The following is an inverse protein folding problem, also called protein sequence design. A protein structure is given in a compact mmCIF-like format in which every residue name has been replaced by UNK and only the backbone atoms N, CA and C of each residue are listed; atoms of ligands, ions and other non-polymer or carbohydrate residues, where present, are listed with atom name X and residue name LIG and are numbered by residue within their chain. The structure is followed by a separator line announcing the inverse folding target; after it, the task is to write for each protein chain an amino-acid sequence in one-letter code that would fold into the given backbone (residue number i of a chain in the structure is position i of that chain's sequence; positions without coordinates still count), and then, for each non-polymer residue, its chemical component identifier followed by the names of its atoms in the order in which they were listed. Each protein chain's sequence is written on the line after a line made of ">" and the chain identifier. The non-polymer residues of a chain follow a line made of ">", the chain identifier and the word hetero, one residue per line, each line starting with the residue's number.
data_IF_147416702242
#
_entry.id   IF_147416702242
#
_cell.length_a   1.000
_cell.length_b   1.000
_cell.length_c   1.000
_cell.angle_alpha   90.00
_cell.angle_beta   90.00
_cell.angle_gamma   90.00
#
_symmetry.space_group_name_H-M   'P 1'
#
loop_
_entity.id
_entity.type
_entity.pdbx_description
1 polymer ?
#
# COMPACT_ATOMS: atom_id res chain seq x y z
N UNK A 1 0.99 6.13 9.46
CA UNK A 1 0.36 7.40 9.60
C UNK A 1 -1.05 7.58 9.79
N UNK A 2 -1.29 8.31 10.31
CA UNK A 2 -2.81 8.27 10.47
C UNK A 2 -3.45 9.54 9.93
N UNK A 3 -4.48 9.40 9.72
CA UNK A 3 -5.19 10.50 8.29
C UNK A 3 -5.04 11.67 8.51
N UNK A 4 -5.18 12.60 7.63
CA UNK A 4 -5.26 14.08 7.97
C UNK A 4 -6.59 14.25 7.99
N UNK A 5 -6.74 15.46 8.64
CA UNK A 5 -8.08 16.13 8.99
C UNK A 5 -9.60 16.11 7.58
N UNK A 6 -8.34 16.57 6.42
CA UNK A 6 -9.59 16.38 5.42
C UNK A 6 -9.76 14.76 4.51
N UNK A 7 -8.48 14.27 4.83
CA UNK A 7 -9.26 12.63 4.33
C UNK A 7 -10.03 12.06 5.37
N UNK A 8 -9.67 12.37 6.71
CA UNK A 8 -10.83 12.13 7.54
C UNK A 8 -11.73 12.22 6.76
N UNK A 9 -12.37 13.76 6.88
CA UNK A 9 -14.09 14.32 6.11
C UNK A 9 -14.04 13.33 4.83
N UNK A 10 -12.98 13.05 4.24
CA UNK A 10 -13.61 12.96 2.81
C UNK A 10 -14.02 11.20 2.74
N UNK A 11 -13.02 10.36 3.71
CA UNK A 11 -13.26 9.13 4.11
C UNK A 11 -14.68 9.13 4.66
N UNK A 12 -14.90 9.72 5.79
CA UNK A 12 -16.40 9.57 6.61
C UNK A 12 -18.16 10.16 5.39
N UNK A 13 -17.69 11.30 4.49
CA UNK A 13 -18.58 11.74 3.79
C UNK A 13 -18.51 11.02 2.92
N UNK A 14 -17.68 9.74 2.31
CA UNK A 14 -17.99 8.69 1.30
C UNK A 14 -18.51 7.78 2.69
N UNK A 15 -18.15 7.19 3.27
CA UNK A 15 -18.78 6.40 4.28
C UNK A 15 -20.74 6.40 4.70
N UNK A 16 -20.56 7.49 4.49
CA UNK A 16 -22.21 8.59 4.70
C UNK A 16 -23.06 8.26 3.38
N UNK A 17 -22.36 8.91 2.33
CA UNK A 17 -23.07 8.77 1.05
C UNK A 17 -23.10 7.48 0.30
N UNK A 18 -22.15 6.58 0.37
CA UNK A 18 -22.18 5.06 -0.04
C UNK A 18 -23.15 4.29 1.93
N UNK A 19 -24.38 4.24 1.51
CA UNK A 19 -24.92 3.47 2.10
C UNK A 19 -24.05 1.57 2.19
N UNK A 20 -22.80 2.02 2.33
CA UNK A 20 -21.75 0.95 2.39
C UNK A 20 -22.05 -0.41 3.17
N UNK A 21 -23.02 -0.07 4.40
CA UNK A 21 -23.92 -0.84 4.87
C UNK A 21 -25.14 -1.65 4.56
N UNK A 22 -25.39 -0.70 3.47
CA UNK A 22 -26.91 -1.58 2.68
C UNK A 22 -27.04 -1.90 1.73
N UNK A 23 -25.74 -1.66 0.54
CA UNK A 23 -25.49 -2.60 -0.33
C UNK A 23 -24.68 -3.47 -0.07
N UNK A 24 -23.99 -3.66 0.70
CA UNK A 24 -23.14 -4.73 1.52
C UNK A 24 -23.93 -6.02 2.47
N UNK A 25 -25.04 -5.35 3.24
CA UNK A 25 -25.98 -6.04 3.69
C UNK A 25 -27.09 -6.67 2.29
N UNK A 26 -26.98 -5.88 0.97
CA UNK A 26 -28.01 -6.49 0.31
C UNK A 26 -27.38 -7.60 -0.56
N UNK A 27 -25.91 -7.51 -0.47
CA UNK A 27 -25.26 -8.28 -1.68
C UNK A 27 -24.91 -9.59 -0.34
N UNK A 28 -24.96 -9.50 0.73
CA UNK A 28 -24.67 -10.72 1.57
C UNK A 28 -26.26 -11.07 1.95
N UNK A 29 -27.21 -10.94 1.53
CA UNK A 29 -28.58 -11.04 1.55
C UNK A 29 -29.32 -12.35 0.48
N UNK A 30 -28.11 -11.65 -0.70
CA UNK A 30 -28.64 -12.40 -1.98
C UNK A 30 -28.36 -13.92 -1.97
N UNK A 31 -28.02 -14.70 -1.17
CA UNK A 31 -27.88 -16.26 -1.66
C UNK A 31 -29.06 -16.93 -0.82
N UNK A 32 -30.30 -16.88 -1.10
CA UNK A 32 -31.35 -17.79 -1.28
C UNK A 32 -32.57 -17.85 -2.25
N UNK A 33 -31.74 -17.74 -3.43
CA UNK A 33 -32.98 -18.51 -4.55
C UNK A 33 -32.39 -18.69 -5.33
N UNK A 34 -32.16 -20.30 -6.16
CA UNK A 34 -31.82 -20.49 -7.08
C UNK A 34 -32.90 -20.18 -8.37
N UNK A 35 -32.80 -19.03 -9.26
CA UNK A 35 -33.19 -18.14 -10.19
C UNK A 35 -32.48 -17.45 -11.18
N UNK A 36 -31.50 -17.98 -12.25
CA UNK A 36 -31.02 -17.74 -13.56
C UNK A 36 -31.78 -16.08 -13.88
N UNK A 37 -30.91 -15.28 -13.56
CA UNK A 37 -30.46 -14.21 -14.10
C UNK A 37 -28.93 -13.24 -14.26
N UNK A 38 -28.64 -12.30 -14.89
CA UNK A 38 -27.30 -12.25 -15.57
C UNK A 38 -26.82 -10.77 -15.18
N UNK A 39 -26.90 -10.62 -13.65
CA UNK A 39 -27.07 -9.18 -12.77
C UNK A 39 -26.03 -9.04 -12.14
N UNK A 40 -24.95 -10.27 -11.91
CA UNK A 40 -23.90 -10.23 -10.82
C UNK A 40 -22.58 -9.23 -10.73
N UNK A 41 -22.81 -8.84 -12.13
CA UNK A 41 -21.45 -7.31 -12.39
C UNK A 41 -21.61 -6.59 -11.96
N UNK A 42 -22.72 -5.88 -11.88
CA UNK A 42 -22.74 -4.42 -11.17
C UNK A 42 -22.34 -4.25 -10.27
N UNK A 43 -23.21 -5.06 -8.94
CA UNK A 43 -22.64 -4.61 -7.64
C UNK A 43 -21.23 -4.74 -7.27
N UNK A 44 -20.36 -6.00 -7.82
CA UNK A 44 -19.21 -6.41 -7.89
C UNK A 44 -18.55 -5.01 -8.10
N UNK A 45 -18.43 -4.46 -9.24
CA UNK A 45 -17.93 -3.63 -10.19
C UNK A 45 -18.25 -2.18 -9.28
N UNK A 46 -19.66 -1.53 -8.73
CA UNK A 46 -19.59 -0.52 -7.52
C UNK A 46 -18.63 -0.77 -6.27
N UNK A 47 -18.55 -1.94 -5.48
CA UNK A 47 -17.68 -2.12 -4.46
C UNK A 47 -16.52 -2.01 -4.73
N UNK A 48 -15.73 -2.55 -5.87
CA UNK A 48 -14.33 -2.35 -6.80
C UNK A 48 -14.33 -0.50 -6.77
N UNK A 49 -14.81 0.15 -7.89
CA UNK A 49 -14.95 1.62 -7.91
C UNK A 49 -14.89 2.28 -6.38
N UNK A 50 -15.73 1.70 -4.86
CA UNK A 50 -15.47 2.01 -3.82
C UNK A 50 -14.33 1.98 -3.06
N UNK A 51 -13.47 0.73 -3.26
CA UNK A 51 -11.94 0.43 -2.61
C UNK A 51 -11.25 1.21 -3.46
N UNK A 52 -11.31 1.26 -4.46
CA UNK A 52 -10.65 2.10 -5.71
C UNK A 52 -10.19 3.35 -4.79
N UNK A 53 -11.82 3.88 -4.91
CA UNK A 53 -11.96 5.43 -3.99
C UNK A 53 -10.70 5.20 -2.69
N UNK A 54 -10.96 4.59 -1.56
CA UNK A 54 -10.65 4.36 -0.28
C UNK A 54 -9.69 4.36 -0.20
N UNK A 55 -8.66 3.35 -1.43
CA UNK A 55 -7.28 3.25 -1.67
C UNK A 55 -6.63 4.65 -1.90
N UNK A 56 -7.21 5.26 -2.76
CA UNK A 56 -6.87 6.56 -3.84
C UNK A 56 -6.69 7.58 -2.61
N UNK A 57 -7.73 7.45 -1.67
CA UNK A 57 -8.27 8.14 -0.96
C UNK A 57 -6.60 8.54 0.11
N UNK A 58 -6.87 7.02 0.65
CA UNK A 58 -5.66 6.82 1.88
C UNK A 58 -4.43 7.33 1.56
N UNK A 59 -4.07 7.55 0.66
CA UNK A 59 -2.46 7.90 -0.38
C UNK A 59 -2.89 9.31 -0.12
N UNK A 60 -3.71 9.79 -1.07
CA UNK A 60 -3.57 11.45 -1.19
C UNK A 60 -5.07 12.23 -1.71
N UNK A 61 -5.34 12.79 -1.30
CA UNK A 61 -6.78 13.70 -1.47
C UNK A 61 -6.69 14.14 -3.12
N UNK A 62 -5.51 14.53 -3.44
CA UNK A 62 -5.71 14.91 -4.70
C UNK A 62 -5.92 13.64 -6.42
N UNK A 63 -5.76 12.37 -5.43
CA UNK A 63 -5.66 11.72 -6.20
C UNK A 63 -7.14 11.13 -6.59
N UNK A 64 -8.26 11.73 -5.83
CA UNK A 64 -9.81 11.42 -5.94
C UNK A 64 -10.13 12.72 -6.46
N UNK A 65 -10.02 13.84 -5.73
CA UNK A 65 -10.05 15.25 -5.90
C UNK A 65 -10.27 15.57 -7.68
N UNK A 66 -10.37 14.98 -8.46
CA UNK A 66 -10.46 15.07 -9.97
C UNK A 66 -11.86 16.87 -10.06
N UNK A 67 -11.51 17.42 -11.18
CA UNK A 67 -12.36 18.33 -11.45
C UNK A 67 -13.97 17.92 -11.22
N UNK A 68 -14.02 16.46 -11.85
CA UNK A 68 -15.30 15.96 -11.62
C UNK A 68 -16.04 15.77 -10.34
N UNK A 69 -15.55 15.84 -9.63
CA UNK A 69 -15.67 15.28 -7.99
C UNK A 69 -16.75 16.63 -7.38
N UNK A 70 -17.61 15.54 -6.77
CA UNK A 70 -18.59 16.39 -6.68
C UNK A 70 -18.66 17.50 -5.18
N UNK A 71 -17.14 16.68 -4.20
CA UNK A 71 -16.96 17.54 -3.21
C UNK A 71 -15.42 18.75 -3.56
N UNK A 72 -15.40 18.90 -4.73
CA UNK A 72 -14.00 19.42 -5.10
C UNK A 72 -14.43 21.27 -5.04
N UNK A 73 -15.16 21.71 -5.49
CA UNK A 73 -15.63 22.83 -4.75
C UNK A 73 -15.96 23.35 -3.29
N UNK A 74 -16.39 22.47 -2.54
CA UNK A 74 -16.17 22.64 -1.14
C UNK A 74 -14.98 22.82 -0.30
N UNK A 75 -13.96 21.53 -1.43
CA UNK A 75 -12.80 21.80 -0.15
C UNK A 75 -11.78 22.46 -1.01
N UNK A 76 -11.95 23.15 -2.27
CA UNK A 76 -10.99 24.48 -2.90
C UNK A 76 -11.42 25.39 -2.33
N UNK A 77 -12.59 25.65 -1.54
CA UNK A 77 -12.64 26.72 -0.79
C UNK A 77 -12.23 26.84 0.35
N UNK A 78 -12.04 25.48 1.28
CA UNK A 78 -12.13 25.06 2.57
C UNK A 78 -10.03 25.22 2.32
N UNK A 79 -9.54 25.33 1.33
CA UNK A 79 -7.86 24.84 1.18
C UNK A 79 -7.81 26.56 1.06
N UNK A 80 -8.52 27.34 0.18
CA UNK A 80 -8.28 29.17 -0.16
C UNK A 80 -8.58 29.30 1.52
N UNK A 81 -9.44 29.39 2.25
CA UNK A 81 -9.24 29.92 3.53
C UNK A 81 -8.43 29.47 4.36
N UNK A 82 -7.35 28.46 4.31
CA UNK A 82 -6.47 28.32 5.03
C UNK A 82 -5.41 28.68 3.89
N UNK A 83 -5.20 28.88 2.93
CA UNK A 83 -4.11 29.27 2.35
C UNK A 83 -3.10 28.27 1.64
N UNK A 84 -3.66 27.26 1.51
CA UNK A 84 -3.16 26.39 1.55
C UNK A 84 -3.54 25.29 0.23
N UNK A 85 -2.73 24.96 -0.70
CA UNK A 85 -2.98 24.02 -2.30
C UNK A 85 -3.34 22.90 -1.99
N UNK A 86 -3.79 22.14 -2.83
CA UNK A 86 -3.95 20.73 -2.79
C UNK A 86 -2.84 19.87 -2.95
N UNK A 87 -1.90 20.49 -3.26
CA UNK A 87 -0.73 19.85 -3.68
C UNK A 87 1.00 20.03 -2.23
N UNK A 88 0.15 20.71 -0.98
CA UNK A 88 0.37 20.57 -0.07
C UNK A 88 0.60 19.18 0.78
N UNK A 89 2.04 19.21 0.95
CA UNK A 89 2.37 17.52 1.76
C UNK A 89 1.49 17.18 2.81
N UNK A 90 1.26 17.82 3.87
CA UNK A 90 0.41 18.38 5.01
C UNK A 90 -0.84 17.70 5.03
N UNK A 91 -1.15 17.38 3.54
CA UNK A 91 -2.79 17.22 3.32
C UNK A 91 -2.60 15.36 3.11
N UNK A 92 -1.68 15.33 2.90
CA UNK A 92 -1.37 13.55 3.17
C UNK A 92 0.09 13.13 3.94
N UNK A 93 -0.36 12.79 5.28
CA UNK A 93 0.54 11.65 6.18
C UNK A 93 1.66 10.88 5.57
N UNK A 94 1.18 10.23 4.37
CA UNK A 94 2.06 9.30 4.05
C UNK A 94 3.26 10.40 3.27
N UNK A 95 2.85 11.18 3.29
CA UNK A 95 4.35 12.11 2.11
C UNK A 95 5.25 12.69 3.17
N UNK A 96 4.68 12.89 4.11
CA UNK A 96 5.37 14.15 5.56
C UNK A 96 5.85 12.30 6.30
N UNK A 97 5.24 11.44 6.32
CA UNK A 97 6.20 10.08 6.79
C UNK A 97 7.19 9.75 6.21
N UNK A 98 7.13 9.81 4.73
CA UNK A 98 7.94 9.57 3.67
C UNK A 98 9.11 10.59 3.42
N UNK A 99 8.95 12.08 3.97
CA UNK A 99 10.13 12.52 3.77
C UNK A 99 10.94 12.67 5.26
N UNK A 100 10.05 12.19 6.41
CA UNK A 100 11.08 12.04 7.37
C UNK A 100 12.27 10.81 7.12
N UNK A 101 11.40 9.81 6.52
CA UNK A 101 12.20 8.67 6.51
C UNK A 101 12.92 8.60 5.67
N UNK A 102 12.89 9.45 4.73
CA UNK A 102 14.25 9.65 3.53
C UNK A 102 14.92 10.53 4.20
N UNK A 103 14.74 11.88 5.49
CA UNK A 103 15.70 12.37 5.87
C UNK A 103 16.83 11.27 7.23
N UNK A 104 16.14 10.82 7.63
CA UNK A 104 16.66 9.49 8.92
C UNK A 104 17.37 8.66 8.09
N UNK A 105 17.29 8.29 6.71
CA UNK A 105 17.95 7.79 5.78
C UNK A 105 19.18 8.10 5.11
N UNK A 106 19.38 10.15 5.89
CA UNK A 106 20.56 10.53 5.28
C UNK A 106 20.52 11.22 3.78
N UNK A 107 19.19 11.64 3.49
CA UNK A 107 18.67 11.83 1.83
C UNK A 107 17.76 13.03 1.84
N UNK A 108 18.68 14.05 1.16
CA UNK A 108 18.01 15.56 1.56
C UNK A 108 18.16 16.04 2.34
N UNK A 109 19.37 16.36 3.80
CA UNK A 109 19.82 17.04 4.26
C UNK A 109 20.76 18.33 3.74
N UNK A 110 19.24 19.41 3.70
CA UNK A 110 20.46 20.96 3.44
C UNK A 110 22.07 20.93 3.80
N UNK A 111 22.54 20.78 3.14
CA UNK A 111 24.07 21.41 3.46
C UNK A 111 24.02 22.77 3.83
N UNK A 112 23.14 22.90 4.82
CA UNK A 112 23.22 24.80 5.00
C UNK A 112 24.72 25.02 5.78
N UNK A 113 25.71 23.93 6.06
CA UNK A 113 27.08 23.96 6.97
C UNK A 113 28.14 24.01 5.71
N UNK A 114 28.20 25.16 4.47
CA UNK A 114 29.62 24.59 4.35
C UNK A 114 30.62 25.38 4.24
N UNK A 115 30.95 25.42 5.46
CA UNK A 115 32.32 25.85 6.15
C UNK A 115 32.88 25.30 7.50
N UNK A 116 32.20 23.99 7.36
CA UNK A 116 32.92 23.22 8.63
C UNK A 116 33.55 21.97 8.34
N UNK A 117 33.11 21.16 6.60
CA UNK A 117 33.31 19.53 6.92
C UNK A 117 33.80 18.83 5.92
N UNK A 118 34.45 19.51 5.33
CA UNK A 118 35.95 18.43 4.70
C UNK A 118 36.36 17.18 5.05
N UNK A 119 36.14 17.28 7.14
CA UNK A 119 36.32 16.13 7.68
C UNK A 119 35.34 15.03 8.10
N UNK A 120 34.05 15.48 7.90
CA UNK A 120 33.14 14.64 8.20
C UNK A 120 32.36 13.49 6.55
N UNK A 121 32.76 14.31 5.02
CA UNK A 121 32.50 13.59 4.46
C UNK A 121 33.03 12.01 3.87
N UNK A 122 34.39 12.35 4.61
CA UNK A 122 34.68 10.65 4.87
C UNK A 122 34.08 9.41 5.38
N UNK A 123 33.44 10.07 6.89
CA UNK A 123 32.97 9.52 7.68
C UNK A 123 31.70 8.74 7.50
N UNK A 124 30.92 9.65 6.38
CA UNK A 124 29.23 9.54 6.22
C UNK A 124 29.21 8.61 5.59
N UNK A 125 30.27 8.05 4.48
CA UNK A 125 30.13 7.20 3.21
C UNK A 125 29.10 5.73 3.50
N UNK A 126 29.22 5.52 5.00
CA UNK A 126 28.31 4.17 5.76
C UNK A 126 27.08 4.74 5.93
N UNK A 127 26.89 6.21 6.36
CA UNK A 127 25.69 6.56 6.52
C UNK A 127 24.54 7.13 5.23
N UNK A 128 25.08 7.23 4.52
CA UNK A 128 24.17 7.62 3.19
C UNK A 128 23.24 6.17 2.73
N UNK A 129 22.23 6.28 3.08
CA UNK A 129 21.27 5.32 2.28
C UNK A 129 20.69 5.84 0.98
N UNK A 130 20.85 4.30 0.01
CA UNK A 130 19.94 4.62 -1.08
C UNK A 130 18.68 3.91 -1.13
N UNK A 131 17.96 4.29 -1.82
CA UNK A 131 16.20 3.77 -1.56
C UNK A 131 15.80 3.87 -2.81
N UNK A 132 14.50 2.61 -2.56
CA UNK A 132 13.84 1.98 -3.64
C UNK A 132 12.42 2.45 -3.36
N UNK A 133 11.61 3.43 -3.61
CA UNK A 133 10.31 3.93 -3.85
C UNK A 133 9.58 3.12 -4.07
N UNK A 134 8.61 2.16 -3.93
CA UNK A 134 7.69 1.10 -4.67
C UNK A 134 6.18 2.23 -4.17
N UNK A 135 5.15 2.53 -5.52
CA UNK A 135 4.23 2.92 -5.55
C UNK A 135 3.23 1.76 -6.61
N UNK A 136 1.96 1.91 -6.56
CA UNK A 136 1.24 1.17 -7.28
C UNK A 136 0.90 1.92 -8.77
N UNK A 137 -0.01 3.11 -8.17
CA UNK A 137 -0.39 4.16 -9.04
C UNK A 137 1.06 5.01 -9.70
N UNK A 138 1.37 5.29 -10.82
CA UNK A 138 1.85 5.95 -11.86
C UNK A 138 1.84 7.27 -11.48
N UNK A 139 0.48 7.98 -10.48
CA UNK A 139 -0.03 9.03 -10.46
C UNK A 139 0.89 9.22 -9.10
N UNK A 140 0.74 8.32 -8.62
CA UNK A 140 1.29 8.61 -6.95
C UNK A 140 2.80 8.77 -6.85
N UNK A 141 3.71 8.23 -7.84
CA UNK A 141 4.81 8.75 -7.90
C UNK A 141 5.09 10.09 -8.77
N UNK A 142 4.12 10.05 -9.70
CA UNK A 142 4.19 12.12 -10.26
C UNK A 142 4.28 12.92 -8.32
N UNK A 143 3.33 12.42 -7.83
CA UNK A 143 2.90 13.55 -6.52
C UNK A 143 4.24 13.20 -6.14
N UNK A 144 4.91 12.08 -5.73
CA UNK A 144 6.37 11.93 -4.98
C UNK A 144 7.48 12.78 -5.70
N UNK A 145 6.86 12.87 -6.97
CA UNK A 145 8.29 13.78 -7.81
C UNK A 145 7.89 15.04 -7.42
N UNK A 146 6.82 15.76 -8.04
CA UNK A 146 6.34 17.12 -7.75
C UNK A 146 6.26 17.69 -6.57
N UNK A 147 5.04 17.21 -5.87
CA UNK A 147 4.58 17.50 -4.43
C UNK A 147 5.84 17.54 -3.17
N UNK A 148 6.91 15.98 -3.11
CA UNK A 148 7.60 16.04 -2.44
C UNK A 148 9.18 16.45 -2.65
N UNK A 149 9.77 15.92 -3.57
CA UNK A 149 11.18 15.90 -4.27
C UNK A 149 11.19 17.48 -4.65
N UNK A 150 10.57 17.63 -5.60
CA UNK A 150 10.92 18.78 -6.34
C UNK A 150 10.90 20.30 -5.45
N UNK A 151 9.99 20.05 -4.25
CA UNK A 151 9.36 21.28 -3.57
C UNK A 151 10.20 21.28 -2.09
N UNK A 152 10.72 19.70 -1.60
CA UNK A 152 11.16 20.13 -0.54
C UNK A 152 12.40 19.17 -0.47
N UNK A 153 13.05 18.34 -1.28
CA UNK A 153 14.40 17.79 -1.33
C UNK A 153 15.03 18.26 -2.45
N UNK A 154 14.86 19.69 -2.77
CA UNK A 154 15.67 19.64 -4.45
C UNK A 154 17.32 19.19 -4.37
N UNK A 155 17.57 19.36 -3.83
CA UNK A 155 19.47 18.15 -3.66
C UNK A 155 19.22 16.86 -3.94
N UNK A 156 18.24 16.23 -3.98
CA UNK A 156 17.78 15.07 -3.94
C UNK A 156 17.90 14.21 -5.44
N UNK A 157 19.06 13.67 -5.65
CA UNK A 157 19.30 12.71 -7.15
C UNK A 157 18.29 11.47 -7.52
N UNK A 158 17.37 11.67 -8.39
CA UNK A 158 16.52 10.48 -8.38
C UNK A 158 16.48 9.84 -9.74
N UNK A 159 15.88 8.61 -9.79
CA UNK A 159 15.49 8.14 -11.33
C UNK A 159 13.95 7.62 -11.22
N UNK A 160 13.71 7.35 -12.06
CA UNK A 160 12.36 6.72 -12.34
C UNK A 160 11.90 5.65 -13.28
N UNK A 161 11.64 4.56 -12.63
CA UNK A 161 10.81 3.82 -13.72
C UNK A 161 9.41 3.25 -13.37
N UNK A 162 8.51 3.44 -14.65
CA UNK A 162 7.36 2.99 -14.71
C UNK A 162 7.00 2.43 -15.86
N UNK A 163 5.53 1.60 -16.09
CA UNK A 163 4.80 1.08 -17.09
C UNK A 163 4.89 1.57 -18.25
N UNK A 164 5.11 3.05 -18.39
CA UNK A 164 5.41 3.73 -19.87
C UNK A 164 6.62 3.92 -20.29
N UNK A 165 7.90 3.08 -19.24
CA UNK A 165 9.46 3.06 -19.51
C UNK A 165 9.13 1.77 -20.47
N UNK A 166 9.99 2.29 -22.06
CA UNK A 166 10.13 1.05 -22.75
C UNK A 166 11.32 0.06 -22.38
N UNK A 167 10.91 -0.63 -22.60
CA UNK A 167 11.73 -2.28 -22.07
C UNK A 167 13.43 -1.97 -22.00
N UNK A 168 13.87 -1.76 -23.16
CA UNK A 168 15.06 -1.28 -23.20
C UNK A 168 15.69 -0.09 -22.42
N UNK A 169 14.94 0.62 -22.03
CA UNK A 169 15.44 1.79 -21.33
C UNK A 169 15.25 1.27 -20.12
N UNK A 170 14.24 0.43 -19.12
CA UNK A 170 14.80 0.35 -18.05
C UNK A 170 16.12 -1.29 -17.81
N UNK A 171 16.43 -1.27 -18.48
CA UNK A 171 17.65 -1.52 -18.14
C UNK A 171 18.75 -0.78 -18.21
N UNK A 172 18.86 -0.14 -18.73
CA UNK A 172 19.75 1.35 -18.98
C UNK A 172 19.49 1.80 -17.40
N UNK A 173 17.99 2.49 -17.19
CA UNK A 173 18.37 3.20 -15.59
C UNK A 173 18.61 2.29 -14.74
N UNK A 174 18.17 0.77 -14.59
CA UNK A 174 18.86 0.05 -13.53
C UNK A 174 20.38 0.01 -13.64
N UNK A 175 21.24 -0.41 -14.58
CA UNK A 175 22.57 0.08 -14.49
C UNK A 175 23.32 0.95 -14.41
N UNK A 176 22.67 2.56 -14.92
CA UNK A 176 22.86 3.93 -14.15
C UNK A 176 22.85 3.48 -12.38
N UNK A 177 21.63 3.08 -12.25
CA UNK A 177 21.68 3.32 -10.70
C UNK A 177 22.62 2.72 -9.65
N UNK A 178 22.75 1.09 -10.28
CA UNK A 178 23.59 -0.21 -10.15
C UNK A 178 25.38 1.06 -9.79
N UNK A 179 25.72 1.38 -10.96
CA UNK A 179 26.65 1.78 -11.20
C UNK A 179 27.13 3.26 -10.76
N UNK A 180 25.96 4.08 -10.74
CA UNK A 180 26.39 5.33 -9.80
C UNK A 180 26.01 5.91 -8.45
N UNK A 181 26.67 5.90 -7.94
CA UNK A 181 26.74 5.79 -5.67
C UNK A 181 25.66 7.10 -6.01
N UNK A 182 25.74 8.62 -6.86
CA UNK A 182 25.55 9.99 -6.57
C UNK A 182 24.02 9.81 -6.71
N UNK A 183 23.05 8.85 -7.37
CA UNK A 183 21.85 8.26 -7.37
C UNK A 183 20.96 8.03 -6.30
N UNK A 184 20.22 8.77 -5.28
CA UNK A 184 20.31 8.63 -4.09
C UNK A 184 18.32 7.32 -3.97
N UNK A 185 17.57 7.91 -5.14
CA UNK A 185 16.79 7.05 -5.05
C UNK A 185 16.34 6.74 -6.41
N UNK A 186 15.82 4.94 -6.35
CA UNK A 186 14.86 4.87 -7.49
C UNK A 186 13.76 4.51 -7.39
N UNK A 187 12.57 5.56 -8.13
CA UNK A 187 11.02 5.41 -7.93
C UNK A 187 10.76 4.36 -8.68
N UNK A 188 10.05 3.26 -8.39
CA UNK A 188 9.41 2.42 -9.22
C UNK A 188 8.18 2.06 -9.28
N UNK A 189 7.04 1.68 -10.03
CA UNK A 189 5.79 1.31 -9.95
C UNK A 189 6.33 0.05 -9.43
N UNK A 190 5.52 -1.27 -8.86
CA UNK A 190 5.83 -2.93 -7.92
C UNK A 190 5.33 -3.64 -9.30
N UNK A 191 4.68 -3.13 -10.13
CA UNK A 191 4.52 -4.34 -11.79
C UNK A 191 5.47 -4.32 -12.25
N UNK A 192 6.08 -3.28 -12.49
CA UNK A 192 7.81 -3.39 -13.47
C UNK A 192 8.93 -3.90 -12.51
N UNK A 193 8.80 -3.49 -11.48
CA UNK A 193 9.74 -4.21 -10.17
C UNK A 193 9.57 -5.98 -10.10
N UNK A 194 8.61 -6.65 -10.72
CA UNK A 194 8.23 -8.10 -10.68
C UNK A 194 8.85 -8.74 -12.01
N UNK A 195 9.59 -7.57 -13.06
CA UNK A 195 10.50 -8.35 -14.41
C UNK A 195 11.92 -8.60 -14.12
N UNK A 196 12.19 -9.30 -12.82
CA UNK A 196 13.58 -9.77 -12.73
C UNK A 196 14.81 -8.34 -12.51
N UNK A 197 14.86 -7.61 -12.66
CA UNK A 197 15.91 -6.60 -12.44
C UNK A 197 16.26 -6.56 -11.53
N UNK A 198 17.82 -6.62 -11.14
CA UNK A 198 18.77 -6.63 -10.18
C UNK A 198 18.78 -5.16 -9.49
N UNK A 199 18.40 -4.56 -8.52
CA UNK A 199 18.43 -3.57 -7.48
C UNK A 199 19.48 -3.82 -6.63
N UNK A 200 20.88 -4.51 -6.77
CA UNK A 200 21.52 -4.25 -5.31
C UNK A 200 21.94 -3.66 -4.80
N UNK A 201 22.51 -2.20 -5.71
CA UNK A 201 22.60 -1.16 -5.27
C UNK A 201 22.18 -0.21 -4.30
N UNK A 202 20.87 -0.71 -4.19
CA UNK A 202 20.11 0.28 -2.68
C UNK A 202 19.86 -0.79 -1.56
N UNK A 203 19.84 -0.18 -0.27
CA UNK A 203 20.00 -0.75 0.94
C UNK A 203 18.44 -0.25 1.61
N UNK A 204 17.48 0.56 1.26
CA UNK A 204 16.65 0.64 2.16
C UNK A 204 15.39 0.35 0.52
N UNK A 205 14.38 0.24 1.19
CA UNK A 205 13.10 -0.34 0.90
C UNK A 205 11.98 0.40 1.20
N UNK A 206 11.23 1.17 0.55
CA UNK A 206 9.83 1.57 0.84
C UNK A 206 8.76 1.60 0.06
N UNK A 207 7.43 0.77 0.78
CA UNK A 207 6.44 0.59 -0.28
C UNK A 207 5.75 1.73 0.41
N UNK A 208 5.46 2.44 -0.45
CA UNK A 208 4.41 3.86 -0.34
C UNK A 208 2.90 3.23 -0.90
N UNK A 209 2.37 2.04 -1.34
CA UNK A 209 1.44 1.49 -1.91
C UNK A 209 2.05 0.17 -2.07
N UNK A 210 0.57 -1.08 -1.27
CA UNK A 210 0.83 -2.52 -1.43
C UNK A 210 -0.32 -3.27 -1.85
N UNK A 211 0.19 -4.18 -2.61
CA UNK A 211 -0.53 -5.28 -3.45
C UNK A 211 -1.63 -5.80 -2.33
N UNK A 212 -2.58 -6.64 -3.04
CA UNK A 212 -3.76 -7.40 -2.30
C UNK A 212 -2.52 -8.54 -2.11
N UNK A 213 -2.10 -9.20 -2.76
CA UNK A 213 -0.97 -9.99 -3.21
C UNK A 213 0.06 -10.04 -2.81
N UNK A 214 0.51 -10.64 -2.00
CA UNK A 214 1.90 -10.28 -0.70
C UNK A 214 3.16 -11.19 -1.70
N UNK A 215 2.56 -11.51 -2.57
CA UNK A 215 4.07 -12.44 -3.49
C UNK A 215 4.40 -11.19 -4.54
N UNK A 216 3.60 -10.02 -4.70
CA UNK A 216 4.15 -9.17 -5.71
C UNK A 216 4.86 -8.23 -4.82
N UNK A 217 4.28 -7.53 -3.56
CA UNK A 217 5.46 -7.00 -2.65
C UNK A 217 6.69 -7.84 -2.36
N UNK A 218 6.64 -9.23 -2.05
CA UNK A 218 7.53 -9.71 -1.79
C UNK A 218 8.59 -10.00 -2.97
N UNK A 219 8.04 -10.43 -4.57
CA UNK A 219 8.87 -10.00 -5.12
C UNK A 219 9.71 -8.78 -5.67
N UNK A 220 9.20 -8.08 -5.58
CA UNK A 220 9.87 -6.25 -5.43
C UNK A 220 11.14 -6.12 -4.31
N UNK A 221 10.71 -6.50 -3.17
CA UNK A 221 11.50 -6.73 -1.74
C UNK A 221 12.73 -7.42 -2.51
N UNK A 222 12.67 -8.79 -3.11
CA UNK A 222 13.39 -9.78 -3.64
C UNK A 222 14.68 -9.14 -4.98
N UNK A 223 14.35 -7.51 -5.29
CA UNK A 223 15.18 -6.83 -6.07
C UNK A 223 16.08 -6.41 -5.61
N UNK A 224 15.87 -5.73 -4.30
CA UNK A 224 16.78 -5.46 -3.64
C UNK A 224 18.04 -6.20 -3.08
N UNK A 225 16.99 -7.53 -1.98
CA UNK A 225 17.45 -8.32 -1.41
C UNK A 225 17.64 -9.49 -1.73
N UNK A 226 19.33 -9.57 -2.74
CA UNK A 226 19.06 -10.38 -3.59
C UNK A 226 20.96 -10.39 -3.48
N UNK A 227 21.72 -11.47 -4.22
CA UNK A 227 22.98 -12.06 -4.34
C UNK A 227 23.67 -10.83 -5.21
N UNK A 228 24.33 -10.64 -4.24
CA UNK A 228 25.29 -9.52 -4.41
C UNK A 228 24.95 -8.01 -4.10
N UNK A 229 24.25 -8.30 -3.15
CA UNK A 229 24.15 -7.03 -2.08
C UNK A 229 24.96 -7.45 -0.98
N UNK A 230 25.35 -6.09 -0.39
CA UNK A 230 26.40 -6.75 1.00
C UNK A 230 26.07 -5.98 2.16
N UNK A 231 25.10 -5.01 1.62
CA UNK A 231 24.51 -3.99 3.17
C UNK A 231 23.15 -5.19 3.63
N UNK A 232 22.42 -4.59 4.85
CA UNK A 232 21.63 -4.56 5.35
C UNK A 232 20.26 -4.16 4.58
N UNK A 233 19.30 -4.84 3.80
CA UNK A 233 17.86 -4.50 3.43
C UNK A 233 17.03 -4.09 4.31
N UNK A 234 16.82 -2.83 4.38
CA UNK A 234 15.78 -2.40 5.67
C UNK A 234 14.55 -2.16 4.47
N UNK A 235 13.41 -2.51 5.00
CA UNK A 235 12.28 -2.54 4.21
C UNK A 235 10.98 -1.76 4.81
N UNK A 236 10.15 -0.37 4.57
CA UNK A 236 9.55 -0.22 4.84
C UNK A 236 7.91 -0.02 4.73
N UNK A 237 7.33 -0.20 5.15
CA UNK A 237 5.77 -0.69 4.74
C UNK A 237 4.99 1.02 5.10
N UNK A 238 4.60 1.78 4.42
CA UNK A 238 3.95 2.72 4.80
C UNK A 238 2.48 2.88 5.21
N UNK A 239 2.04 2.69 6.26
CA UNK A 239 0.54 2.40 6.23
C UNK A 239 -0.78 3.53 6.76
N UNK A 240 -1.42 3.69 6.12
CA UNK A 240 -2.75 4.49 7.26
C UNK A 240 -3.79 3.90 8.13
N UNK A 241 -3.63 3.87 9.46
CA UNK A 241 -4.11 3.51 10.24
C UNK A 241 -5.52 3.58 9.97
N UNK A 242 -6.14 2.78 10.67
CA UNK A 242 -7.93 3.27 10.74
C UNK A 242 -8.54 2.98 9.11
N UNK A 243 -7.64 2.59 8.09
CA UNK A 243 -8.05 3.01 6.64
C UNK A 243 -8.14 1.26 6.02
N UNK A 244 -8.50 0.84 4.83
CA UNK A 244 -8.64 -0.22 4.11
C UNK A 244 -7.27 -0.94 4.00
N UNK A 245 -5.65 0.23 4.13
CA UNK A 245 -4.94 -0.51 4.16
C UNK A 245 -4.51 -1.17 5.55
N UNK A 246 -4.65 -1.24 6.49
CA UNK A 246 -4.38 -2.20 7.47
C UNK A 246 -5.29 -3.26 8.14
N UNK A 247 -6.65 -3.55 6.75
CA UNK A 247 -7.02 -4.69 6.74
C UNK A 247 -6.55 -5.41 5.14
N UNK A 248 -5.86 -5.10 4.57
CA UNK A 248 -5.16 -5.54 3.13
C UNK A 248 -3.97 -6.02 3.77
N UNK A 249 -3.29 -5.48 4.68
CA UNK A 249 -2.05 -5.74 5.28
C UNK A 249 -2.52 -7.35 6.73
N UNK A 250 -3.63 -7.12 6.85
CA UNK A 250 -4.23 -8.33 7.92
C UNK A 250 -3.94 -9.48 7.03
N UNK A 251 -4.59 -9.45 5.72
CA UNK A 251 -5.04 -10.25 4.77
C UNK A 251 -3.89 -10.79 4.33
N UNK A 252 -2.43 -10.14 4.02
CA UNK A 252 -1.47 -10.33 3.49
C UNK A 252 -0.74 -11.17 4.42
N UNK A 253 -0.84 -10.92 5.44
CA UNK A 253 -0.06 -11.23 6.56
C UNK A 253 -0.59 -13.15 6.96
N UNK A 254 -2.18 -12.95 7.01
CA UNK A 254 -3.04 -14.26 6.76
C UNK A 254 -2.63 -15.14 5.59
N UNK A 255 -3.14 -14.71 4.38
CA UNK A 255 -2.35 -15.40 3.44
C UNK A 255 -0.66 -15.95 3.15
N UNK A 256 0.21 -15.30 4.11
CA UNK A 256 1.52 -15.74 3.90
C UNK A 256 1.66 -16.79 5.18
N UNK A 257 0.84 -16.50 6.47
CA UNK A 257 1.00 -17.57 7.25
C UNK A 257 0.08 -18.80 6.69
N UNK A 258 -0.71 -18.88 6.08
CA UNK A 258 -1.47 -20.29 5.58
C UNK A 258 -0.23 -20.80 4.50
N UNK A 259 0.56 -20.33 3.14
CA UNK A 259 1.53 -20.41 2.02
C UNK A 259 2.43 -20.96 3.26
N UNK A 260 2.75 -20.54 4.28
CA UNK A 260 4.80 -21.01 5.10
C UNK A 260 3.80 -21.88 6.10
N UNK A 261 2.51 -22.57 6.55
CA UNK A 261 1.89 -23.56 7.17
C UNK A 261 2.13 -24.82 6.19
N UNK A 262 1.53 -24.60 4.72
CA UNK A 262 0.96 -25.44 3.98
C UNK A 262 2.71 -26.00 3.45
N UNK A 263 4.11 -25.24 3.44
CA UNK A 263 5.27 -25.39 3.13
C UNK A 263 6.20 -26.15 3.99
N UNK A 264 5.69 -25.92 5.16
CA UNK A 264 6.58 -26.90 6.16
C UNK A 264 6.83 -28.20 5.90
N UNK A 265 7.64 -29.11 5.93
CA UNK A 265 7.86 -30.10 5.69
C UNK A 265 7.31 -31.15 7.09
N UNK A 266 7.07 -30.28 8.29
CA UNK A 266 6.85 -31.10 9.33
C UNK A 266 4.52 -31.48 9.09
N UNK A 267 4.22 -30.31 8.12
CA UNK A 267 2.69 -31.15 7.41
C UNK A 267 2.55 -32.18 6.80
N UNK A 268 3.26 -33.33 5.94
CA UNK A 268 3.27 -34.70 5.91
C UNK A 268 2.10 -35.19 7.25
N UNK A 269 1.97 -34.84 8.70
CA UNK A 269 0.91 -35.12 9.44
C UNK A 269 -0.35 -34.22 9.43
N UNK A 270 -0.40 -33.07 8.71
CA UNK A 270 -1.90 -32.28 8.16
C UNK A 270 -2.60 -33.06 7.24
N UNK A 271 -2.03 -33.86 6.52
CA UNK A 271 -2.49 -34.38 5.60
C UNK A 271 -3.67 -35.25 5.98
N UNK A 272 -3.41 -35.97 7.08
CA UNK A 272 -4.74 -37.07 7.60
C UNK A 272 -5.28 -35.90 8.61
N UNK A 273 -5.54 -34.82 9.06
CA UNK A 273 -6.30 -34.02 9.87
C UNK A 273 -7.92 -33.76 9.00
N UNK A 274 -8.45 -34.24 10.00
CA UNK A 274 -10.41 -33.74 9.75
C UNK A 274 -10.64 -32.39 9.19
N UNK A 275 -10.76 -31.79 7.91
CA UNK A 275 -10.78 -30.35 7.56
C UNK A 275 -11.51 -29.68 8.60
N UNK A 276 -12.31 -30.35 10.01
CA UNK A 276 -13.56 -29.14 11.04
C UNK A 276 -12.24 -29.16 11.66
N UNK A 277 -11.42 -30.03 12.10
CA UNK A 277 -10.63 -29.86 13.17
C UNK A 277 -9.22 -28.82 12.61
N UNK A 278 -8.65 -28.91 11.86
CA UNK A 278 -8.18 -27.42 10.57
C UNK A 278 -9.13 -26.24 10.52
N UNK A 279 -10.11 -25.94 10.69
CA UNK A 279 -11.35 -24.91 10.73
C UNK A 279 -11.13 -24.06 12.32
N UNK A 280 -10.91 -25.30 13.56
CA UNK A 280 -10.88 -25.06 14.74
C UNK A 280 -9.13 -24.36 15.21
N UNK A 281 -8.42 -24.59 14.73
CA UNK A 281 -7.12 -24.00 14.67
C UNK A 281 -7.41 -22.48 14.36
N UNK A 282 -7.73 -22.26 13.31
CA UNK A 282 -7.97 -20.78 12.42
C UNK A 282 -9.06 -20.35 13.11
N UNK A 283 -10.09 -20.16 13.82
CA UNK A 283 -11.05 -19.49 14.43
C UNK A 283 -10.03 -18.26 15.33
N UNK A 284 -9.77 -16.99 15.44
CA UNK A 284 -9.29 -16.26 15.73
C UNK A 284 -9.69 -16.51 17.76
N UNK A 285 -9.03 -17.48 18.41
CA UNK A 285 -8.81 -17.35 20.10
C UNK A 285 -9.47 -15.65 20.57
N UNK A 286 -10.68 -15.64 20.55
CA UNK A 286 -10.75 -14.20 21.75
C UNK A 286 -10.86 -15.28 23.08
N UNK A 287 -9.49 -14.42 23.52
CA UNK A 287 -9.52 -14.55 25.50
C UNK A 287 -9.02 -16.17 25.64
N UNK A 288 -7.52 -16.45 25.52
CA UNK A 288 -7.08 -17.56 26.50
C UNK A 288 -6.88 -17.05 27.88
N UNK A 289 -7.69 -16.81 28.55
CA UNK A 289 -7.81 -16.35 30.32
C UNK A 289 -8.53 -18.00 30.81
N UNK A 290 -7.95 -18.85 31.19
CA UNK A 290 -8.50 -19.76 32.30
C UNK A 290 -9.60 -19.40 33.48
N UNK A 291 -10.24 -18.88 33.59
CA UNK A 291 -10.48 -19.00 34.72
C UNK A 291 -12.75 -19.66 35.09
N UNK A 292 -12.99 -20.32 35.72
CA UNK A 292 -14.32 -21.44 36.32
C UNK A 292 -15.49 -20.46 35.94
N UNK A 293 -16.27 -21.64 35.46
CA UNK A 293 -17.81 -20.99 36.19
C UNK A 293 -18.34 -20.21 36.77
N UNK A 294 -19.34 -19.47 36.11
CA UNK A 294 -20.86 -19.02 36.58
C UNK A 294 -21.38 -18.58 35.33
N UNK A 295 -22.78 -18.92 35.58
CA UNK A 295 -23.51 -18.45 34.47
C UNK A 295 -24.24 -17.20 34.64
N UNK A 296 -24.48 -16.36 32.90
CA UNK A 296 -25.36 -15.22 32.99
C UNK A 296 -25.37 -14.29 31.75
N UNK A 297 -26.38 -14.41 31.12
CA UNK A 297 -27.15 -14.19 29.95
C UNK A 297 -26.36 -12.86 29.68
N UNK A 298 -25.74 -12.32 28.15
CA UNK A 298 -26.29 -11.34 27.29
C UNK A 298 -25.72 -11.67 26.11
N UNK A 299 -26.50 -11.57 24.86
CA UNK A 299 -26.15 -11.99 23.54
C UNK A 299 -26.42 -10.21 23.13
N UNK A 300 -25.40 -9.37 22.62
CA UNK A 300 -25.46 -8.34 21.62
C UNK A 300 -23.98 -8.52 20.92
N UNK A 301 -24.12 -8.96 19.42
CA UNK A 301 -23.25 -7.91 18.14
C UNK A 301 -21.89 -8.22 18.47
N UNK A 302 -21.28 -9.33 17.87
CA UNK A 302 -20.34 -9.69 17.30
C UNK A 302 -20.12 -9.95 15.96
N UNK A 303 -21.16 -10.07 14.89
CA UNK A 303 -21.57 -10.35 13.51
C UNK A 303 -20.46 -9.54 12.02
N UNK A 304 -20.05 -8.85 12.73
CA UNK A 304 -19.70 -7.68 11.36
C UNK A 304 -18.39 -8.33 10.82
N UNK A 305 -17.05 -8.62 11.76
CA UNK A 305 -15.97 -8.62 11.14
C UNK A 305 -15.67 -10.03 10.15
N UNK A 306 -16.50 -11.12 10.30
CA UNK A 306 -15.84 -11.99 9.14
C UNK A 306 -16.39 -11.99 7.85
N UNK A 307 -17.99 -11.31 7.66
CA UNK A 307 -17.95 -11.62 6.49
C UNK A 307 -17.26 -10.39 5.82
N UNK A 308 -16.46 -9.39 5.75
CA UNK A 308 -15.50 -8.45 5.34
C UNK A 308 -14.28 -9.14 5.00
N UNK A 309 -13.60 -9.75 5.54
CA UNK A 309 -12.58 -10.90 5.61
C UNK A 309 -13.33 -12.02 4.03
N UNK A 310 -14.38 -12.50 4.35
CA UNK A 310 -14.97 -13.27 2.92
C UNK A 310 -14.95 -12.72 1.75
N UNK A 311 -16.19 -10.74 1.42
CA UNK A 311 -15.69 -10.27 0.71
C UNK A 311 -14.11 -9.73 0.29
N UNK A 312 -13.31 -9.79 0.89
CA UNK A 312 -11.84 -9.28 0.45
C UNK A 312 -11.01 -10.81 0.28
N UNK A 313 -11.68 -11.67 0.44
CA UNK A 313 -10.79 -12.62 0.00
C UNK A 313 -11.49 -13.24 -1.46
N UNK A 314 -12.58 -13.17 -1.85
CA UNK A 314 -13.42 -12.96 -2.78
C UNK A 314 -13.24 -11.81 -3.81
N UNK A 315 -12.89 -10.80 -3.15
CA UNK A 315 -12.66 -9.78 -3.86
C UNK A 315 -11.30 -9.79 -4.75
N UNK A 316 -10.24 -10.72 -4.82
CA UNK A 316 -9.18 -10.88 -5.48
C UNK A 316 -10.11 -11.55 -6.68
N UNK A 317 -10.38 -12.80 -6.59
CA UNK A 317 -11.81 -13.35 -7.59
C UNK A 317 -12.59 -12.70 -8.16
N UNK A 318 -12.94 -11.75 -7.48
CA UNK A 318 -13.95 -10.51 -8.42
C UNK A 318 -12.70 -9.79 -9.51
N UNK A 319 -11.50 -9.09 -9.47
CA UNK A 319 -11.00 -8.94 -10.25
C UNK A 319 -10.30 -9.34 -11.58
N UNK A 320 -11.25 -9.22 -12.37
CA UNK A 320 -10.48 -9.25 -13.93
C UNK A 320 -8.90 -8.80 -13.90
N UNK A 321 -8.19 -9.39 -14.50
CA UNK A 321 -6.85 -9.22 -14.79
C UNK A 321 -6.79 -7.58 -15.72
N UNK A 322 -7.91 -7.31 -16.29
CA UNK A 322 -7.79 -6.31 -17.19
C UNK A 322 -8.50 -5.40 -16.75
N UNK A 323 -9.37 -5.39 -15.42
CA UNK A 323 -9.42 -4.61 -14.27
C UNK A 323 -8.89 -3.73 -13.57
N UNK A 324 -7.80 -4.70 -12.94
CA UNK A 324 -6.64 -4.39 -12.76
C UNK A 324 -5.79 -3.44 -13.11
N UNK A 325 -5.39 -3.52 -14.36
CA UNK A 325 -4.02 -3.39 -15.17
C UNK A 325 -4.86 -2.25 -15.99
N UNK A 326 -6.17 -1.96 -15.74
CA UNK A 326 -6.81 -0.53 -16.21
C UNK A 326 -6.84 0.01 -14.54
N UNK A 327 -6.99 0.06 -13.87
CA UNK A 327 -7.04 0.70 -12.42
C UNK A 327 -5.54 0.82 -11.88
N UNK A 328 -4.60 0.43 -12.63
CA UNK A 328 -3.04 0.78 -12.23
C UNK A 328 -2.33 1.61 -13.42
N UNK A 329 -3.48 1.60 -15.23
CA UNK A 329 -2.86 2.20 -16.16
C UNK A 329 -1.60 2.15 -16.59
N UNK A 330 -1.80 0.61 -16.46
CA UNK A 330 -0.32 -0.22 -16.99
C UNK A 330 0.13 -0.24 -18.29
N UNK A 331 -0.31 0.23 -19.64
CA UNK A 331 -0.72 0.22 -21.13
C UNK A 331 -0.67 2.02 -21.32
N UNK A 332 -1.27 2.95 -20.58
CA UNK A 332 -0.47 4.32 -20.70
C UNK A 332 -0.42 5.23 -20.45
#
# INVERSE_FOLDING_TARGET
>A
CDLSPLQQKLYNDFAAKQKANEMVATAIKGEGEEGKSKEGGGVASHIFQALQYLRKLANHPKLVLGPSHPEMARVAQELKSKNMDLSDISLAPKLVALKELLQECGIGAASEDEEGDLMQQEANEDSRHRVLIFAQMKTMLDIIENDLLKKHLPSVTYLRMDGSTPNNGRFEIQQKFNSDPSIDILMLTTHVGGLGLNLTGADTVIFVEHDWNPTRDLQAMDRAHRIGQKKVVNVYRLITRNTLEEKIMGLQRFKLSIANSVINEENASLRNMDTSQLLDLFSPAEGATMKKEAAGKEEEKAAGTGKLSQVLQNLEELWDEAQYEEAFNIDS
#
